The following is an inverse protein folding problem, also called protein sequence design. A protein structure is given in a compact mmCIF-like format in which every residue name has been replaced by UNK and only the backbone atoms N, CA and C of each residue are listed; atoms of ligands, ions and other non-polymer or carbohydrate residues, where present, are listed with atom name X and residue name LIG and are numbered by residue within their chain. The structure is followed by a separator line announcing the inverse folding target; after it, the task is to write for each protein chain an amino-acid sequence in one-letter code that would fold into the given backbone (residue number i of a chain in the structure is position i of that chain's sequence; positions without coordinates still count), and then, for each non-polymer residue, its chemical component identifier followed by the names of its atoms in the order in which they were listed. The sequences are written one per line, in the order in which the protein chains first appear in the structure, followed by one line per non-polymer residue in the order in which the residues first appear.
data_IF_808641998624
#
_entry.id   IF_808641998624
#
_cell.length_a   1.000
_cell.length_b   1.000
_cell.length_c   1.000
_cell.angle_alpha   90.00
_cell.angle_beta   90.00
_cell.angle_gamma   90.00
#
_symmetry.space_group_name_H-M   'P 1'
#
loop_
_entity.id
_entity.type
_entity.pdbx_description
1 polymer ?
#
# COMPACT_ATOMS: atom_id res chain seq x y z
N UNK A 1 -23.95 9.97 -2.14
CA UNK A 1 -22.13 10.20 -1.95
C UNK A 1 -21.53 9.65 -2.78
N UNK A 2 -20.52 9.93 -3.60
CA UNK A 2 -19.85 9.47 -4.57
C UNK A 2 -18.67 8.47 -3.62
N UNK A 3 -18.59 7.04 -3.75
CA UNK A 3 -17.22 6.17 -3.03
C UNK A 3 -16.35 6.81 -4.08
N UNK A 4 -15.10 6.52 -2.68
CA UNK A 4 -14.00 7.02 -3.30
C UNK A 4 -13.46 5.44 -3.73
N UNK A 5 -12.58 5.32 -4.91
CA UNK A 5 -11.96 4.08 -5.41
C UNK A 5 -11.19 4.03 -5.12
N UNK A 6 -9.96 2.65 -4.42
CA UNK A 6 -8.59 2.43 -4.67
C UNK A 6 -8.06 2.96 -5.52
N UNK A 7 -6.62 3.57 -5.42
CA UNK A 7 -6.02 4.19 -6.72
C UNK A 7 -5.46 3.10 -7.34
N UNK A 8 -5.42 3.42 -8.62
CA UNK A 8 -4.53 2.49 -9.96
C UNK A 8 -2.76 2.77 -9.39
N UNK A 9 -2.25 3.46 -8.68
CA UNK A 9 -0.84 3.77 -8.75
C UNK A 9 -1.12 4.45 -7.42
N UNK A 10 0.27 4.36 -6.93
CA UNK A 10 0.91 4.76 -5.80
C UNK A 10 2.08 4.90 -5.99
N UNK A 11 2.45 6.32 -5.54
CA UNK A 11 3.53 7.06 -5.88
C UNK A 11 4.44 7.31 -4.51
N UNK A 12 5.77 6.45 -4.34
CA UNK A 12 6.97 6.23 -3.61
C UNK A 12 7.84 7.23 -3.87
N UNK A 13 8.61 7.91 -3.39
CA UNK A 13 9.45 8.74 -4.37
C UNK A 13 9.58 9.09 -5.84
N UNK A 14 10.49 8.41 -6.50
CA UNK A 14 10.44 8.90 -8.03
C UNK A 14 9.70 7.35 -8.79
N UNK A 15 9.15 6.80 -7.72
CA UNK A 15 8.47 5.25 -8.18
C UNK A 15 6.91 5.59 -8.19
N UNK A 16 6.30 4.92 -9.41
CA UNK A 16 4.82 4.48 -9.44
C UNK A 16 4.31 3.26 -9.56
N UNK A 17 4.23 3.23 -8.40
CA UNK A 17 3.95 1.79 -8.25
C UNK A 17 2.12 1.76 -8.44
N UNK A 18 2.09 0.83 -9.94
CA UNK A 18 0.98 0.09 -10.07
C UNK A 18 0.27 -0.74 -8.90
N UNK A 19 -1.27 -0.61 -9.16
CA UNK A 19 -1.91 -1.60 -8.02
C UNK A 19 -2.57 -1.92 -8.72
N UNK A 20 -2.08 -3.71 -8.71
CA UNK A 20 -3.16 -4.83 -8.99
C UNK A 20 -4.16 -5.67 -8.13
N UNK A 21 -5.41 -5.65 -8.32
CA UNK A 21 -6.29 -6.53 -7.45
C UNK A 21 -6.52 -7.56 -7.81
N UNK A 22 -5.90 -8.33 -6.91
CA UNK A 22 -6.17 -10.21 -7.58
C UNK A 22 -7.54 -10.86 -7.05
N UNK A 23 -8.03 -11.65 -8.13
CA UNK A 23 -9.19 -12.42 -7.63
C UNK A 23 -8.83 -13.08 -6.54
N UNK A 24 -9.48 -13.65 -5.53
CA UNK A 24 -9.26 -14.67 -4.48
C UNK A 24 -8.36 -15.82 -4.83
N UNK A 25 -9.08 -16.69 -5.64
CA UNK A 25 -8.42 -18.01 -6.12
C UNK A 25 -7.55 -17.68 -6.84
N UNK A 26 -6.78 -16.52 -7.35
CA UNK A 26 -5.71 -16.14 -7.81
C UNK A 26 -5.02 -16.09 -6.83
N UNK A 27 -5.36 -14.74 -5.71
CA UNK A 27 -4.40 -14.92 -4.76
C UNK A 27 -3.79 -15.92 -3.82
N UNK A 28 -4.42 -17.17 -3.40
CA UNK A 28 -4.25 -18.41 -3.14
C UNK A 28 -3.43 -19.30 -3.56
N UNK A 29 -3.62 -19.14 -4.76
CA UNK A 29 -2.68 -19.84 -5.52
C UNK A 29 -1.00 -19.40 -5.82
N UNK A 30 -1.36 -17.87 -5.33
CA UNK A 30 0.32 -17.04 -5.13
C UNK A 30 0.78 -17.46 -4.07
N UNK A 31 0.29 -18.23 -3.13
CA UNK A 31 0.98 -18.72 -1.59
C UNK A 31 0.17 -17.96 -0.22
N UNK A 32 -0.98 -18.13 -0.63
CA UNK A 32 -2.23 -17.81 0.54
C UNK A 32 -1.43 -16.44 0.73
N UNK A 33 -1.47 -15.46 -0.05
CA UNK A 33 -1.37 -13.80 0.54
C UNK A 33 -2.21 -13.25 0.06
N UNK A 34 -2.73 -12.23 1.04
CA UNK A 34 -3.58 -11.25 1.09
C UNK A 34 -3.21 -10.05 0.48
N UNK A 35 -1.65 -10.22 -0.17
CA UNK A 35 -0.94 -8.95 -0.82
C UNK A 35 0.15 -9.14 -0.62
N UNK A 36 1.34 -8.58 -1.96
CA UNK A 36 2.61 -9.10 -2.31
C UNK A 36 3.12 -7.56 -2.91
N UNK A 37 4.76 -7.18 -2.50
CA UNK A 37 5.24 -5.85 -3.27
C UNK A 37 5.89 -6.53 -4.19
N UNK A 38 6.15 -6.74 -5.94
CA UNK A 38 6.58 -6.81 -6.57
C UNK A 38 7.83 -5.80 -7.04
N UNK A 39 8.91 -5.71 -6.11
CA UNK A 39 9.75 -4.86 -6.38
C UNK A 39 10.72 -4.46 -8.01
N UNK A 40 10.91 -5.98 -8.68
CA UNK A 40 11.36 -5.66 -10.34
C UNK A 40 10.07 -5.13 -10.90
N UNK A 41 9.08 -5.56 -10.87
CA UNK A 41 8.37 -4.77 -11.90
C UNK A 41 7.01 -3.54 -11.66
N UNK A 42 7.88 -2.83 -10.44
CA UNK A 42 6.70 -2.03 -9.54
C UNK A 42 5.13 -1.74 -9.28
N UNK A 43 5.16 -3.15 -8.64
CA UNK A 43 3.53 -3.16 -8.70
C UNK A 43 3.12 -3.74 -7.24
N UNK A 44 2.25 -3.56 -6.41
CA UNK A 44 1.65 -3.59 -5.33
C UNK A 44 0.38 -4.71 -6.27
N UNK A 45 0.58 -5.65 -5.56
CA UNK A 45 -0.57 -6.80 -5.68
C UNK A 45 -1.38 -6.91 -4.22
N UNK A 46 -2.99 -7.02 -4.21
CA UNK A 46 -3.97 -7.06 -2.98
C UNK A 46 -4.83 -7.44 -3.52
N UNK A 47 -5.53 -8.61 -2.81
CA UNK A 47 -6.93 -9.52 -2.86
C UNK A 47 -7.73 -8.81 -2.77
N UNK A 48 -8.52 -9.03 -4.21
CA UNK A 48 -9.59 -7.63 -4.54
C UNK A 48 -10.07 -7.45 -3.25
N UNK A 49 -10.63 -8.76 -3.01
CA UNK A 49 -12.30 -9.05 -1.86
C UNK A 49 -11.91 -8.16 -0.83
N UNK A 50 -10.86 -8.08 0.12
CA UNK A 50 -10.66 -7.60 1.01
C UNK A 50 -10.75 -5.94 1.07
N UNK A 51 -9.98 -5.58 -0.52
CA UNK A 51 -9.87 -4.51 -0.50
C UNK A 51 -11.81 -3.49 -1.18
N UNK A 52 -12.27 -4.17 -1.43
CA UNK A 52 -13.54 -4.02 -1.42
C UNK A 52 -14.70 -3.90 -0.81
N UNK A 53 -14.08 -5.09 0.55
CA UNK A 53 -14.87 -5.37 1.67
C UNK A 53 -14.76 -3.62 2.87
N UNK A 54 -13.77 -3.47 2.73
CA UNK A 54 -13.12 -2.53 2.87
C UNK A 54 -12.87 -2.30 4.00
N UNK A 55 -12.65 -1.36 5.18
CA UNK A 55 -12.55 -0.66 6.73
C UNK A 55 -11.27 -1.01 7.09
N UNK A 56 -11.00 -1.23 8.50
CA UNK A 56 -9.84 -1.42 8.83
C UNK A 56 -9.21 -2.31 8.77
N UNK A 57 -9.51 -3.30 8.09
CA UNK A 57 -8.18 -4.74 7.43
C UNK A 57 -8.10 -3.98 6.45
N UNK A 58 -8.60 -3.37 5.18
CA UNK A 58 -8.53 -3.26 4.26
C UNK A 58 -7.32 -1.98 4.00
N UNK A 59 -7.29 -0.82 4.91
CA UNK A 59 -6.54 0.17 5.27
C UNK A 59 -5.08 -0.66 5.42
N UNK A 60 -5.26 -1.68 6.53
CA UNK A 60 -4.11 -1.97 7.46
C UNK A 60 -3.23 -3.19 6.10
N UNK A 61 -4.04 -3.73 5.26
CA UNK A 61 -3.54 -4.17 4.62
C UNK A 61 -2.47 -3.69 3.30
N UNK A 62 -3.14 -2.57 2.75
CA UNK A 62 -2.68 -1.33 2.00
C UNK A 62 -1.47 -0.82 2.11
N UNK A 63 -1.67 -0.26 3.87
CA UNK A 63 -0.27 0.30 4.13
C UNK A 63 0.81 -0.61 4.01
N UNK A 64 0.39 -2.38 5.01
CA UNK A 64 0.99 -2.89 5.18
C UNK A 64 2.32 -3.60 4.02
N UNK A 65 1.32 -3.26 2.41
CA UNK A 65 2.45 -3.45 1.20
C UNK A 65 3.23 -2.22 0.51
N UNK A 66 2.65 -1.35 1.09
CA UNK A 66 2.99 -0.12 0.75
C UNK A 66 4.31 0.04 1.45
N UNK A 67 4.51 0.20 3.01
CA UNK A 67 5.52 -0.27 3.86
C UNK A 67 6.40 -1.32 3.25
N UNK A 68 6.36 -2.29 3.03
CA UNK A 68 7.39 -3.17 2.09
C UNK A 68 7.97 -2.61 0.97
N UNK A 69 7.54 -1.48 0.48
CA UNK A 69 7.92 -0.88 -1.07
C UNK A 69 9.09 0.15 -0.24
N UNK A 70 8.50 0.94 0.94
CA UNK A 70 9.28 1.44 1.61
C UNK A 70 10.58 0.79 2.26
N UNK A 71 10.16 -0.19 2.74
CA UNK A 71 11.63 -0.72 3.32
C UNK A 71 12.38 -1.31 2.18
N UNK A 72 11.94 -1.30 1.29
CA UNK A 72 12.99 -1.94 -0.03
C UNK A 72 13.86 -0.60 -0.98
N UNK A 73 12.77 0.35 -1.29
CA UNK A 73 13.16 1.41 -1.84
C UNK A 73 14.22 2.38 -0.63
N UNK A 74 14.26 2.62 0.15
CA UNK A 74 15.25 3.33 1.21
C UNK A 74 16.22 2.51 1.70
N UNK A 75 15.81 1.34 1.50
CA UNK A 75 17.14 0.47 1.96
C UNK A 75 17.40 0.11 3.68
N UNK A 76 15.97 -0.06 4.47
CA UNK A 76 15.77 0.23 5.29
C UNK A 76 16.32 -1.07 6.08
N UNK A 77 16.97 -2.03 5.76
CA UNK A 77 17.35 -3.72 6.01
C UNK A 77 18.21 -2.98 6.24
N UNK A 78 19.66 -2.15 6.23
CA UNK A 78 20.81 -1.96 6.83
C UNK A 78 20.92 0.02 7.75
N UNK A 79 19.54 0.10 7.72
CA UNK A 79 19.73 1.16 7.97
C UNK A 79 19.67 1.41 9.80
N UNK A 80 20.33 1.97 10.61
CA UNK A 80 19.69 2.28 12.29
C UNK A 80 18.55 2.48 12.92
N UNK A 81 18.37 2.21 13.54
CA UNK A 81 16.67 2.36 14.57
C UNK A 81 16.19 4.05 14.17
N UNK A 82 16.92 4.93 14.36
CA UNK A 82 16.65 5.97 14.11
C UNK A 82 16.87 6.48 12.71
N UNK A 83 17.45 5.96 12.28
CA UNK A 83 17.40 6.22 10.35
C UNK A 83 15.77 5.72 9.87
N UNK A 84 15.82 4.26 10.20
CA UNK A 84 14.71 3.79 9.97
C UNK A 84 13.31 4.52 10.26
N UNK A 85 13.36 5.06 11.92
CA UNK A 85 12.19 5.92 12.59
C UNK A 85 11.80 7.01 11.57
N UNK A 86 13.15 7.66 11.38
CA UNK A 86 12.84 8.87 10.31
C UNK A 86 12.38 8.71 8.78
N UNK A 87 12.78 8.05 8.34
CA UNK A 87 12.28 7.13 6.96
C UNK A 87 10.71 7.21 7.17
N UNK A 88 10.69 6.31 8.10
CA UNK A 88 9.09 6.18 8.45
C UNK A 88 8.00 7.41 8.14
N UNK A 89 8.45 7.79 9.14
CA UNK A 89 8.01 9.56 9.48
C UNK A 89 7.40 10.50 8.06
N UNK A 90 8.95 10.27 7.50
CA UNK A 90 8.85 11.28 6.16
C UNK A 90 8.38 10.42 5.07
N UNK A 91 8.51 8.97 4.82
CA UNK A 91 7.23 8.20 3.80
C UNK A 91 6.60 8.45 4.15
N UNK A 92 5.62 8.20 5.27
CA UNK A 92 4.05 8.19 6.27
C UNK A 92 3.96 9.62 5.00
N UNK A 93 4.59 10.98 5.65
CA UNK A 93 4.39 12.27 5.54
C UNK A 93 3.61 12.03 3.92
N UNK A 94 5.21 11.91 3.39
CA UNK A 94 5.09 11.80 1.72
C UNK A 94 3.83 11.09 1.13
N UNK A 95 3.55 10.19 1.61
CA UNK A 95 2.79 9.16 1.01
C UNK A 95 1.38 9.42 1.12
N UNK A 96 0.95 10.31 2.04
CA UNK A 96 -0.26 10.90 2.27
C UNK A 96 -0.39 12.30 1.24
N UNK A 97 0.48 13.03 1.50
CA UNK A 97 0.26 14.00 0.70
C UNK A 97 0.26 14.49 -0.54
N UNK A 98 1.31 13.27 -1.10
CA UNK A 98 1.46 12.83 -2.43
C UNK A 98 0.28 12.02 -3.15
N UNK A 99 -0.61 11.48 -2.58
CA UNK A 99 -1.54 10.72 -3.07
C UNK A 99 -2.87 10.84 -2.41
N UNK A 100 -3.17 11.87 -3.05
CA UNK A 100 -4.69 12.29 -2.41
C UNK A 100 -5.83 11.13 -2.15
N UNK A 101 -6.38 10.64 -3.58
CA UNK A 101 -6.86 9.74 -3.79
C UNK A 101 -7.00 8.46 -3.14
N UNK A 102 -5.62 8.35 -2.40
CA UNK A 102 -5.37 7.13 -1.80
C UNK A 102 -5.61 7.23 -0.15
N UNK A 103 -5.23 9.18 0.53
CA UNK A 103 -5.67 9.57 1.80
C UNK A 103 -7.27 9.36 1.50
N UNK A 104 -7.43 9.59 0.48
CA UNK A 104 -9.43 10.05 0.95
C UNK A 104 -9.91 8.48 0.77
N UNK A 105 -8.92 7.63 0.17
CA UNK A 105 -10.14 6.45 0.02
C UNK A 105 -9.89 5.29 1.99
N UNK A 106 -8.44 6.11 2.73
CA UNK A 106 -8.24 5.82 3.67
C UNK A 106 -9.13 6.65 4.74
N UNK A 107 -9.65 7.60 4.37
CA UNK A 107 -10.45 8.52 5.48
C UNK A 107 -11.85 8.06 5.43
N UNK A 108 -12.25 7.49 4.49
CA UNK A 108 -13.29 6.89 4.34
C UNK A 108 -13.69 5.72 4.42
N UNK A 109 -12.48 4.76 4.68
CA UNK A 109 -12.83 3.57 5.18
C UNK A 109 -12.39 3.32 6.42
N UNK A 110 -11.97 4.41 7.29
CA UNK A 110 -11.90 4.44 8.97
C UNK A 110 -12.73 5.41 9.23
N UNK A 111 -13.46 5.70 8.81
CA UNK A 111 -14.62 6.51 9.17
C UNK A 111 -15.93 5.76 9.78
N UNK A 112 -16.12 6.69 10.79
CA UNK A 112 -17.67 5.44 11.41
C UNK A 112 -18.75 5.99 10.75
#
# INVERSE_FOLDING_TARGET
MKKVKFPDTISVSYHDLQIVLLEPDVALEVGDQQGSYASRDQKIYLDRSIIEEGGARAVSLALHETYHACWYIFNLDKAEEERAVDSFANFTTELLRRNSQFRNWINQELCD
#
